data_IF_366625762243
#
_entry.id   IF_366625762243
#
_cell.length_a   1.000
_cell.length_b   1.000
_cell.length_c   1.000
_cell.angle_alpha   90.00
_cell.angle_beta   90.00
_cell.angle_gamma   90.00
#
_symmetry.space_group_name_H-M   'P 1'
#
loop_
_entity.id
_entity.type
_entity.pdbx_description
1 polymer ?
#
# COMPACT_ATOMS: atom_id res chain seq x y z
N UNK A 1 -6.95 -34.73 -26.47
CA UNK A 1 -6.52 -34.47 -28.11
C UNK A 1 -7.32 -35.72 -28.58
N UNK A 2 -7.71 -35.19 -29.55
CA UNK A 2 -8.52 -36.59 -30.89
C UNK A 2 -7.49 -36.35 -32.21
N UNK A 3 -6.61 -37.71 -32.69
CA UNK A 3 -5.72 -37.81 -33.88
C UNK A 3 -6.65 -37.57 -34.97
N UNK A 4 -6.37 -36.87 -35.98
CA UNK A 4 -7.67 -37.11 -37.37
C UNK A 4 -6.39 -37.94 -38.22
N UNK A 5 -7.37 -39.46 -38.61
CA UNK A 5 -7.14 -40.20 -39.86
C UNK A 5 -6.23 -39.17 -40.88
N UNK A 6 -5.27 -40.00 -41.33
CA UNK A 6 -4.54 -39.15 -42.45
C UNK A 6 -4.99 -38.84 -43.87
N UNK A 7 -5.63 -39.93 -43.99
CA UNK A 7 -7.01 -39.45 -44.90
C UNK A 7 -7.76 -38.67 -44.92
N UNK A 8 -7.79 -38.15 -44.32
CA UNK A 8 -9.45 -37.23 -43.69
C UNK A 8 -8.58 -35.82 -43.33
N UNK A 9 -6.98 -36.02 -43.46
CA UNK A 9 -6.15 -34.60 -43.07
C UNK A 9 -5.76 -34.25 -44.25
N UNK A 10 -5.97 -34.87 -45.33
CA UNK A 10 -5.05 -34.87 -46.67
C UNK A 10 -6.17 -33.97 -47.18
N UNK A 11 -7.57 -34.00 -47.14
CA UNK A 11 -8.72 -33.54 -47.69
C UNK A 11 -8.33 -31.82 -46.32
N UNK A 12 -8.05 -30.91 -47.61
CA UNK A 12 -8.22 -29.59 -46.61
C UNK A 12 -9.55 -29.15 -46.52
N UNK A 13 -10.67 -29.40 -47.23
CA UNK A 13 -12.04 -28.88 -46.60
C UNK A 13 -11.79 -29.50 -45.04
N UNK A 14 -11.45 -30.81 -44.56
CA UNK A 14 -11.94 -31.54 -43.14
C UNK A 14 -11.53 -30.00 -42.11
N UNK A 15 -9.97 -30.06 -42.12
CA UNK A 15 -8.92 -29.11 -41.32
C UNK A 15 -9.54 -28.08 -41.31
N UNK A 16 -10.40 -27.20 -42.53
CA UNK A 16 -11.36 -25.81 -42.63
C UNK A 16 -12.54 -25.88 -41.49
N UNK A 17 -13.05 -27.23 -42.13
CA UNK A 17 -14.67 -27.54 -41.36
C UNK A 17 -14.15 -27.54 -39.89
N UNK A 18 -12.81 -28.07 -39.47
CA UNK A 18 -12.55 -28.14 -37.78
C UNK A 18 -12.33 -26.97 -37.06
N UNK A 19 -11.39 -26.06 -38.04
CA UNK A 19 -11.48 -24.82 -37.45
C UNK A 19 -12.38 -23.71 -37.30
N UNK A 20 -13.61 -23.98 -38.40
CA UNK A 20 -14.44 -23.44 -38.39
C UNK A 20 -15.81 -23.60 -37.14
N UNK A 21 -15.45 -24.78 -36.84
CA UNK A 21 -15.75 -25.33 -35.29
C UNK A 21 -15.02 -25.45 -34.38
N UNK A 22 -14.10 -24.41 -34.10
CA UNK A 22 -13.85 -23.88 -33.43
C UNK A 22 -12.86 -24.88 -32.66
N UNK A 23 -12.10 -26.15 -33.35
CA UNK A 23 -11.48 -27.19 -33.03
C UNK A 23 -9.80 -26.53 -33.87
N UNK A 24 -9.12 -26.75 -32.36
CA UNK A 24 -7.69 -26.09 -32.40
C UNK A 24 -6.60 -26.93 -32.78
N UNK A 25 -5.92 -26.76 -33.87
CA UNK A 25 -4.64 -27.68 -33.93
C UNK A 25 -3.94 -27.95 -33.04
N UNK A 26 -3.36 -28.97 -32.53
CA UNK A 26 -2.48 -29.35 -31.52
C UNK A 26 -0.48 -29.55 -32.07
N UNK A 27 -0.12 -28.00 -32.53
CA UNK A 27 1.09 -27.31 -32.43
C UNK A 27 2.07 -28.11 -31.98
N UNK A 28 3.34 -28.22 -31.89
CA UNK A 28 4.41 -28.60 -31.24
C UNK A 28 4.82 -27.99 -29.83
N UNK A 29 4.70 -26.30 -30.20
CA UNK A 29 4.27 -25.32 -29.02
C UNK A 29 3.60 -25.59 -28.07
N UNK A 30 1.94 -26.53 -28.40
CA UNK A 30 1.15 -26.44 -27.46
C UNK A 30 1.19 -27.67 -26.87
N UNK A 31 2.34 -28.95 -27.44
CA UNK A 31 2.82 -30.02 -26.92
C UNK A 31 3.68 -29.58 -25.93
N UNK A 32 4.77 -28.44 -25.97
CA UNK A 32 5.65 -28.57 -25.05
C UNK A 32 5.27 -27.92 -23.41
N UNK A 33 4.05 -26.94 -24.05
CA UNK A 33 3.24 -26.23 -22.77
C UNK A 33 2.91 -27.30 -21.88
N UNK A 34 2.04 -28.12 -22.36
CA UNK A 34 1.37 -29.07 -21.56
C UNK A 34 2.42 -29.64 -21.05
N UNK A 35 3.28 -30.40 -21.60
CA UNK A 35 4.78 -31.20 -21.09
C UNK A 35 5.09 -30.63 -19.40
N UNK A 36 5.27 -28.79 -19.69
CA UNK A 36 6.12 -28.10 -19.21
C UNK A 36 4.64 -27.70 -17.71
N UNK A 37 3.55 -27.29 -18.15
CA UNK A 37 2.54 -27.74 -17.06
C UNK A 37 2.31 -29.44 -16.02
N UNK A 38 3.19 -30.60 -16.77
CA UNK A 38 2.74 -31.60 -15.80
C UNK A 38 4.34 -31.45 -14.80
N UNK A 39 4.90 -30.54 -14.72
CA UNK A 39 6.22 -30.19 -14.38
C UNK A 39 5.55 -29.49 -13.00
N UNK A 40 4.45 -28.84 -13.11
CA UNK A 40 4.70 -27.83 -12.05
C UNK A 40 3.98 -28.63 -10.78
N UNK A 41 3.74 -29.73 -10.59
CA UNK A 41 3.31 -30.55 -9.11
C UNK A 41 5.06 -31.16 -9.07
N UNK A 42 5.86 -31.58 -9.67
CA UNK A 42 7.08 -31.84 -9.41
C UNK A 42 8.30 -30.33 -9.19
N UNK A 43 7.97 -29.35 -9.71
CA UNK A 43 8.07 -28.16 -8.79
C UNK A 43 7.59 -28.28 -7.28
N UNK A 44 6.54 -28.09 -7.29
CA UNK A 44 6.13 -27.74 -6.10
C UNK A 44 6.42 -28.82 -4.84
N UNK A 45 7.01 -30.01 -5.24
CA UNK A 45 7.38 -31.03 -4.36
C UNK A 45 9.20 -30.57 -3.61
N UNK A 46 9.45 -29.95 -5.05
CA UNK A 46 10.82 -29.47 -4.71
C UNK A 46 11.19 -28.40 -4.68
N UNK A 47 10.10 -26.91 -4.24
CA UNK A 47 10.35 -25.92 -4.15
C UNK A 47 11.22 -25.36 -2.94
N UNK A 48 11.04 -26.07 -2.18
CA UNK A 48 12.31 -25.57 -0.79
C UNK A 48 13.66 -25.69 -1.30
N UNK A 49 13.86 -26.88 -1.76
CA UNK A 49 15.35 -27.52 -2.28
C UNK A 49 15.95 -26.73 -3.24
N UNK A 50 15.03 -25.79 -4.14
CA UNK A 50 15.56 -25.27 -5.10
C UNK A 50 16.59 -23.71 -5.21
N UNK A 51 18.01 -23.80 -5.88
CA UNK A 51 18.31 -22.56 -5.76
C UNK A 51 17.69 -21.34 -5.83
N UNK A 52 18.45 -20.47 -5.90
CA UNK A 52 17.85 -18.65 -6.21
C UNK A 52 17.72 -18.81 -7.24
N UNK A 53 18.70 -19.16 -8.33
CA UNK A 53 18.22 -19.16 -9.49
C UNK A 53 16.86 -20.20 -10.45
N UNK A 54 17.52 -21.37 -9.62
CA UNK A 54 16.18 -22.12 -10.01
C UNK A 54 14.66 -21.41 -9.68
N UNK A 55 14.52 -21.21 -8.70
CA UNK A 55 13.34 -20.09 -8.25
C UNK A 55 12.57 -19.13 -9.10
N UNK A 56 13.52 -18.60 -9.61
CA UNK A 56 13.44 -17.15 -10.41
C UNK A 56 13.64 -17.86 -11.63
N UNK A 57 13.44 -18.88 -12.33
CA UNK A 57 13.60 -19.63 -13.58
C UNK A 57 12.18 -20.27 -13.13
N UNK A 58 11.94 -20.99 -12.29
CA UNK A 58 10.69 -21.41 -12.46
C UNK A 58 9.31 -20.33 -12.05
N UNK A 59 9.38 -19.52 -11.57
CA UNK A 59 8.53 -18.19 -11.68
C UNK A 59 8.23 -17.82 -12.94
N UNK A 60 8.78 -17.29 -13.80
CA UNK A 60 9.08 -16.75 -14.93
C UNK A 60 8.25 -17.59 -16.00
N UNK A 61 8.77 -19.51 -15.62
CA UNK A 61 7.89 -20.43 -16.69
C UNK A 61 6.66 -20.03 -16.24
N UNK A 62 6.57 -20.42 -15.10
CA UNK A 62 4.74 -20.00 -14.15
C UNK A 62 3.77 -18.90 -15.23
N UNK A 63 4.89 -17.50 -15.14
CA UNK A 63 4.14 -16.83 -15.80
C UNK A 63 3.99 -16.65 -16.91
N UNK A 64 4.75 -17.11 -18.00
CA UNK A 64 4.83 -17.67 -18.92
C UNK A 64 3.10 -18.70 -19.82
N UNK A 65 3.62 -19.86 -18.75
CA UNK A 65 2.29 -20.61 -19.15
C UNK A 65 0.97 -19.51 -18.72
N UNK A 66 1.16 -19.26 -17.72
CA UNK A 66 -0.16 -17.80 -16.96
C UNK A 66 -0.81 -16.82 -18.24
N UNK A 67 0.18 -16.51 -19.31
CA UNK A 67 -0.11 -15.87 -19.85
C UNK A 67 -0.50 -16.15 -21.35
N UNK A 68 -0.62 -17.55 -21.31
CA UNK A 68 -0.83 -18.59 -22.50
C UNK A 68 -2.32 -18.60 -22.34
N UNK A 69 -3.09 -18.03 -24.29
CA UNK A 69 -4.14 -18.24 -24.06
C UNK A 69 -4.75 -19.55 -23.56
N UNK A 70 -6.06 -19.51 -22.86
CA UNK A 70 -6.80 -20.50 -22.15
C UNK A 70 -6.08 -20.56 -20.61
N UNK A 71 -5.52 -20.35 -20.14
CA UNK A 71 -4.74 -20.42 -18.66
C UNK A 71 -4.40 -21.76 -18.37
N UNK A 72 -3.77 -22.25 -18.97
CA UNK A 72 -3.19 -23.69 -19.07
C UNK A 72 -2.88 -23.67 -17.54
N UNK A 73 -2.35 -23.01 -16.73
CA UNK A 73 -2.24 -22.85 -15.23
C UNK A 73 -3.53 -21.94 -14.49
N UNK A 74 -3.70 -21.93 -13.13
CA UNK A 74 -4.67 -21.12 -12.50
C UNK A 74 -3.37 -20.66 -11.32
N UNK A 75 -3.69 -19.65 -11.03
CA UNK A 75 -2.90 -19.18 -9.76
C UNK A 75 -3.21 -20.34 -8.88
N UNK A 76 -4.13 -20.71 -8.76
CA UNK A 76 -4.22 -21.41 -6.84
C UNK A 76 -3.58 -22.79 -7.10
N UNK A 77 -3.02 -22.99 -8.23
CA UNK A 77 -2.52 -23.96 -8.36
C UNK A 77 -1.03 -23.88 -7.98
N UNK A 78 -0.68 -22.29 -8.21
CA UNK A 78 1.05 -21.80 -8.11
C UNK A 78 0.85 -21.21 -6.63
N UNK A 79 0.29 -21.53 -5.39
CA UNK A 79 -0.09 -21.12 -4.05
C UNK A 79 1.15 -21.49 -3.40
N UNK A 80 2.08 -22.77 -3.78
CA UNK A 80 3.15 -23.10 -3.22
C UNK A 80 4.39 -22.02 -3.62
N UNK A 81 4.24 -21.02 -4.11
CA UNK A 81 5.21 -20.23 -4.64
C UNK A 81 5.40 -19.85 -3.55
N UNK A 82 6.53 -18.79 -3.37
CA UNK A 82 7.46 -17.74 -2.49
C UNK A 82 8.13 -17.38 -3.49
N UNK A 83 7.97 -15.62 -3.28
CA UNK A 83 8.62 -14.49 -3.95
C UNK A 83 9.66 -13.70 -3.66
N UNK A 84 10.71 -13.24 -3.68
CA UNK A 84 11.30 -12.91 -3.20
C UNK A 84 11.69 -11.48 -2.66
N UNK A 85 11.81 -11.44 -1.78
CA UNK A 85 11.53 -9.57 -1.29
C UNK A 85 12.70 -8.86 -1.30
N UNK A 86 12.94 -7.73 -1.16
CA UNK A 86 14.47 -6.69 -1.18
C UNK A 86 15.19 -6.72 -0.20
N UNK A 87 14.53 -7.28 1.28
CA UNK A 87 15.81 -7.86 2.03
C UNK A 87 16.37 -9.24 1.81
N UNK A 88 15.94 -9.88 0.91
CA UNK A 88 16.63 -11.22 0.22
C UNK A 88 15.88 -12.52 0.76
N UNK A 89 14.32 -12.30 1.79
CA UNK A 89 13.80 -13.19 2.21
C UNK A 89 13.10 -13.63 1.52
N UNK A 90 12.71 -14.78 1.10
CA UNK A 90 11.55 -15.69 0.54
C UNK A 90 9.99 -16.15 0.69
N UNK A 91 8.92 -14.95 0.70
CA UNK A 91 8.09 -15.19 1.81
C UNK A 91 6.86 -15.49 0.86
N UNK A 92 5.55 -15.81 1.08
CA UNK A 92 4.44 -16.05 0.36
C UNK A 92 3.76 -14.51 0.01
N UNK A 93 3.28 -14.94 -1.37
CA UNK A 93 3.03 -13.40 -1.99
C UNK A 93 2.10 -12.70 -0.76
N UNK A 94 1.02 -13.31 -0.57
CA UNK A 94 0.06 -12.56 0.39
C UNK A 94 0.57 -11.84 1.96
N UNK A 95 2.40 -11.97 2.04
CA UNK A 95 2.78 -11.51 3.11
C UNK A 95 3.90 -10.20 2.44
N UNK A 96 3.56 -9.71 0.94
CA UNK A 96 4.53 -8.88 0.14
C UNK A 96 4.10 -7.96 -0.40
N UNK A 97 4.26 -6.61 -0.32
CA UNK A 97 3.98 -5.79 -0.71
C UNK A 97 4.16 -5.39 -2.26
N UNK A 98 3.87 -4.28 -3.13
CA UNK A 98 4.51 -4.15 -4.66
C UNK A 98 5.31 -3.45 -4.43
N UNK A 99 6.79 -3.61 -4.81
CA UNK A 99 7.66 -2.27 -4.86
C UNK A 99 7.61 -1.06 -5.62
N UNK A 100 8.14 -0.27 -5.95
CA UNK A 100 7.71 0.92 -6.66
C UNK A 100 7.98 0.69 -8.29
N UNK A 101 8.87 -0.42 -8.53
CA UNK A 101 8.87 -0.81 -10.05
C UNK A 101 8.41 -1.37 -9.99
N UNK A 102 6.65 -1.61 -10.18
CA UNK A 102 6.25 -2.33 -10.14
C UNK A 102 4.90 -1.29 -10.16
N UNK A 103 5.37 -0.24 -10.69
CA UNK A 103 4.11 1.07 -10.70
C UNK A 103 2.44 0.65 -9.79
N UNK A 104 2.72 0.25 -8.88
CA UNK A 104 1.12 0.31 -8.24
C UNK A 104 0.47 1.24 -7.72
N UNK A 105 -0.57 1.35 -7.48
CA UNK A 105 -1.59 2.58 -6.87
C UNK A 105 -1.34 3.47 -6.06
N UNK A 106 -0.52 2.49 -5.23
CA UNK A 106 0.59 3.47 -4.02
C UNK A 106 1.60 3.39 -3.56
N UNK A 107 2.18 4.34 -3.04
CA UNK A 107 3.44 4.77 -2.50
C UNK A 107 4.10 4.28 -1.54
N UNK A 108 3.51 3.30 -1.28
CA UNK A 108 4.09 2.51 0.41
C UNK A 108 5.57 2.57 0.68
N UNK A 109 6.52 1.94 -0.47
CA UNK A 109 7.41 2.23 -0.41
C UNK A 109 8.35 3.38 -0.33
N UNK A 110 7.90 4.23 -1.01
CA UNK A 110 8.62 5.09 -1.04
C UNK A 110 8.15 5.78 0.21
N UNK A 111 7.05 6.14 0.89
CA UNK A 111 6.59 6.25 2.13
C UNK A 111 7.69 5.86 3.17
N UNK A 112 7.86 4.55 2.96
CA UNK A 112 8.87 4.02 4.02
C UNK A 112 10.16 4.49 3.82
N UNK A 113 10.48 5.11 2.85
CA UNK A 113 11.70 5.25 2.38
C UNK A 113 11.93 6.77 2.86
N UNK A 114 10.82 7.84 2.59
CA UNK A 114 11.19 9.19 3.76
C UNK A 114 10.61 8.50 5.09
N UNK A 115 11.16 7.74 5.27
CA UNK A 115 10.65 7.02 7.09
C UNK A 115 9.36 6.88 7.76
N UNK A 116 7.96 7.22 6.78
CA UNK A 116 6.43 7.59 7.42
C UNK A 116 5.97 6.22 7.53
N UNK A 117 6.53 5.34 7.76
CA UNK A 117 6.14 3.88 8.35
C UNK A 117 6.94 2.93 9.33
N UNK A 118 7.95 3.64 10.21
CA UNK A 118 8.69 3.44 11.03
C UNK A 118 7.80 2.88 12.08
N UNK A 119 8.24 2.11 12.99
CA UNK A 119 7.52 1.70 14.10
C UNK A 119 6.28 1.24 13.96
N UNK A 120 6.09 0.53 12.89
CA UNK A 120 4.78 -0.57 12.57
C UNK A 120 5.10 -1.05 13.50
N UNK A 121 3.88 -2.19 14.41
CA UNK A 121 4.14 -3.33 14.64
C UNK A 121 4.26 -4.84 14.05
N UNK A 122 3.79 -4.68 13.11
CA UNK A 122 3.75 -5.55 12.25
C UNK A 122 4.51 -6.07 11.36
N UNK A 123 5.91 -5.83 11.82
CA UNK A 123 7.43 -6.08 11.05
C UNK A 123 7.49 -4.78 9.93
N UNK A 124 8.77 -4.52 9.74
CA UNK A 124 8.91 -4.02 8.06
C UNK A 124 8.44 -4.45 7.00
N UNK A 125 7.43 -3.58 6.17
CA UNK A 125 6.74 -4.10 5.23
C UNK A 125 7.80 -4.58 3.84
N UNK A 126 7.58 -6.21 3.79
CA UNK A 126 8.82 -6.58 3.14
C UNK A 126 8.38 -6.16 1.03
N UNK A 127 8.72 -5.74 0.49
CA UNK A 127 8.47 -5.50 -1.25
C UNK A 127 9.30 -6.40 -1.86
N UNK A 128 8.13 -6.81 -2.92
CA UNK A 128 8.97 -7.95 -4.16
C UNK A 128 10.26 -6.96 -4.78
N UNK A 129 10.98 -8.01 -4.99
CA UNK A 129 12.16 -7.85 -5.89
C UNK A 129 11.80 -7.41 -7.33
N UNK A 130 12.80 -6.32 -7.72
CA UNK A 130 12.52 -6.18 -8.85
C UNK A 130 13.37 -7.25 -9.70
N UNK A 131 13.91 -8.06 -9.44
CA UNK A 131 14.93 -9.05 -10.35
C UNK A 131 13.66 -9.67 -11.48
N UNK A 132 12.96 -10.06 -11.70
CA UNK A 132 11.73 -10.59 -12.68
C UNK A 132 11.67 -9.77 -13.59
N UNK A 133 11.90 -8.36 -13.63
CA UNK A 133 11.54 -7.59 -14.63
C UNK A 133 12.61 -7.24 -15.56
N UNK A 134 12.46 -7.35 -16.95
CA UNK A 134 13.96 -7.48 -17.53
C UNK A 134 13.68 -6.42 -18.44
N UNK A 135 12.77 -6.17 -19.14
CA UNK A 135 12.19 -4.31 -19.53
C UNK A 135 10.70 -3.81 -18.94
N UNK A 136 10.42 -2.43 -19.28
CA UNK A 136 9.25 -2.07 -18.78
C UNK A 136 7.92 -2.27 -19.30
N UNK A 137 8.22 -2.89 -20.68
CA UNK A 137 7.09 -3.29 -21.31
C UNK A 137 6.35 -4.67 -21.06
N UNK A 138 7.08 -5.30 -19.95
CA UNK A 138 6.48 -6.43 -19.24
C UNK A 138 6.22 -6.26 -17.84
N UNK A 139 6.19 -5.01 -17.41
CA UNK A 139 6.23 -4.60 -16.12
C UNK A 139 4.33 -4.73 -15.57
N UNK A 140 3.74 -4.69 -16.63
CA UNK A 140 2.22 -4.58 -16.77
C UNK A 140 2.25 -6.28 -16.59
N UNK A 141 2.22 -7.14 -17.41
CA UNK A 141 2.28 -8.58 -16.97
C UNK A 141 2.55 -9.45 -15.66
N UNK A 142 3.87 -8.68 -14.93
CA UNK A 142 4.84 -9.03 -14.23
C UNK A 142 3.39 -8.74 -12.77
N UNK A 143 3.31 -7.35 -13.05
CA UNK A 143 2.62 -6.68 -11.77
C UNK A 143 0.99 -7.80 -11.51
N UNK A 144 -0.21 -7.95 -12.86
CA UNK A 144 -1.22 -8.79 -13.20
C UNK A 144 -0.48 -10.41 -12.48
N UNK A 145 0.09 -10.79 -12.91
CA UNK A 145 0.37 -12.09 -12.35
C UNK A 145 0.55 -12.15 -11.05
N UNK A 146 1.69 -10.73 -10.17
CA UNK A 146 2.20 -11.28 -8.89
C UNK A 146 0.94 -11.01 -7.98
N UNK A 147 -0.34 -9.94 -8.66
CA UNK A 147 -1.17 -9.33 -8.08
C UNK A 147 -2.35 -10.83 -8.04
N UNK A 148 -2.56 -11.71 -8.95
CA UNK A 148 -2.99 -13.02 -8.88
C UNK A 148 -2.78 -13.93 -8.03
N UNK A 149 -1.31 -13.88 -7.60
CA UNK A 149 -0.86 -14.79 -6.54
C UNK A 149 -0.93 -14.31 -5.50
N UNK A 150 -1.40 -13.22 -5.25
CA UNK A 150 -1.69 -12.26 -3.90
C UNK A 150 -0.73 -10.90 -2.72
N UNK A 151 0.25 -10.61 -4.32
CA UNK A 151 0.77 -9.24 -3.87
C UNK A 151 -0.06 -8.41 -3.41
N UNK A 152 0.46 -7.36 -2.45
CA UNK A 152 -0.57 -6.53 -1.73
C UNK A 152 -2.08 -6.98 -0.92
N UNK A 153 -2.03 -8.31 -1.49
CA UNK A 153 -3.39 -9.05 -0.12
C UNK A 153 -4.15 -8.17 1.03
N UNK A 154 -2.78 -8.26 2.02
CA UNK A 154 -1.78 -7.48 2.87
C UNK A 154 -2.76 -6.08 3.32
N UNK A 155 -2.61 -5.54 2.05
CA UNK A 155 -3.28 -3.59 2.04
C UNK A 155 -4.92 -4.22 1.63
N UNK A 156 -5.57 -5.70 1.66
CA UNK A 156 -7.24 -5.75 1.55
C UNK A 156 -7.33 -5.65 3.62
N UNK A 157 -6.94 -6.05 4.16
CA UNK A 157 -7.05 -5.93 5.94
C UNK A 157 -7.21 -4.36 6.29
N UNK A 158 -8.61 -4.59 6.45
CA UNK A 158 -8.89 -2.92 7.38
C UNK A 158 -8.13 -2.83 7.73
N UNK A 159 -7.72 -3.39 9.11
CA UNK A 159 -7.09 -3.08 10.46
C UNK A 159 -5.19 -2.27 9.94
N UNK A 160 -4.60 -3.54 9.01
CA UNK A 160 -3.62 -3.31 8.65
C UNK A 160 -3.56 -1.93 8.01
N UNK A 161 -4.20 -1.96 7.30
CA UNK A 161 -4.36 -0.16 6.25
C UNK A 161 -4.67 0.76 7.23
N UNK A 162 -5.64 0.89 8.00
CA UNK A 162 -5.69 1.48 8.95
C UNK A 162 -4.70 2.12 9.91
N UNK A 163 -3.75 0.80 10.15
CA UNK A 163 -2.80 0.95 11.41
C UNK A 163 -1.35 1.66 10.23
N UNK A 164 -1.69 1.71 9.02
CA UNK A 164 -0.74 2.08 8.23
C UNK A 164 -0.59 3.42 8.19
N UNK A 165 -2.12 3.94 7.93
CA UNK A 165 -2.80 5.09 7.48
C UNK A 165 -2.25 6.16 8.50
N UNK A 166 -2.72 5.46 9.63
CA UNK A 166 -2.62 6.51 11.11
C UNK A 166 -0.92 7.01 11.49
N UNK A 167 -0.16 5.64 10.75
CA UNK A 167 0.87 5.93 11.40
C UNK A 167 1.84 7.24 10.30
N UNK A 168 1.49 6.91 9.17
CA UNK A 168 2.14 7.48 8.09
C UNK A 168 0.97 9.13 8.52
N UNK A 169 0.19 9.20 9.66
CA UNK A 169 -0.58 10.39 9.91
C UNK A 169 0.70 11.07 10.97
N UNK A 170 0.44 10.18 11.54
CA UNK A 170 1.16 10.98 12.88
C UNK A 170 2.87 10.94 12.15
N UNK A 171 3.62 10.35 11.22
CA UNK A 171 4.96 10.72 11.36
C UNK A 171 5.08 12.03 10.10
N UNK A 172 3.80 12.03 9.51
CA UNK A 172 3.43 12.94 8.70
C UNK A 172 3.45 14.87 9.97
N UNK A 173 2.64 14.60 10.66
CA UNK A 173 2.33 15.51 11.62
C UNK A 173 3.45 16.13 12.52
N UNK A 174 4.79 14.90 12.73
CA UNK A 174 5.91 15.10 13.32
C UNK A 174 6.91 15.80 12.78
N UNK A 175 7.15 15.12 11.42
CA UNK A 175 7.79 15.71 10.18
C UNK A 175 7.71 17.67 9.98
N UNK A 176 6.26 18.01 9.96
CA UNK A 176 5.74 19.27 9.73
C UNK A 176 5.86 20.29 11.38
N UNK A 177 5.94 19.49 12.18
CA UNK A 177 6.51 20.24 13.43
C UNK A 177 7.53 20.46 13.53
N UNK A 178 8.43 19.15 13.14
CA UNK A 178 9.91 19.58 13.41
C UNK A 178 10.57 20.88 12.11
N UNK A 179 9.73 20.65 11.00
CA UNK A 179 9.71 21.57 10.17
C UNK A 179 9.63 23.17 10.90
N UNK A 180 8.80 23.12 11.12
CA UNK A 180 8.26 24.35 12.08
C UNK A 180 9.24 25.07 13.08
N UNK A 181 10.27 24.30 13.27
CA UNK A 181 11.27 24.59 14.47
C UNK A 181 10.58 23.62 16.17
N UNK A 182 9.19 22.96 16.02
CA UNK A 182 9.03 22.57 17.13
C UNK A 182 9.33 21.43 17.37
N UNK A 183 10.21 20.90 17.72
CA UNK A 183 11.31 19.70 17.91
C UNK A 183 10.80 18.69 19.03
N UNK A 184 10.37 19.59 20.33
CA UNK A 184 9.87 19.08 21.44
C UNK A 184 8.46 18.27 21.25
N UNK A 185 7.78 18.18 20.02
CA UNK A 185 6.81 17.29 19.69
C UNK A 185 6.67 15.92 19.62
N UNK A 186 5.94 15.31 20.16
CA UNK A 186 6.19 13.80 20.68
C UNK A 186 4.83 13.03 20.70
N UNK A 187 4.94 12.26 19.53
CA UNK A 187 3.62 10.57 19.77
C UNK A 187 3.69 10.68 21.34
N UNK A 188 1.82 10.64 21.67
CA UNK A 188 1.65 9.87 23.50
C UNK A 188 1.69 8.20 22.90
N UNK A 189 1.64 7.78 24.16
CA UNK A 189 1.60 6.41 23.91
C UNK A 189 0.11 6.04 24.37
N UNK A 190 -0.59 4.84 24.10
CA UNK A 190 -2.30 4.75 24.41
C UNK A 190 -2.16 4.88 25.87
N UNK A 191 -1.54 4.85 26.87
CA UNK A 191 -1.58 5.42 28.24
C UNK A 191 -2.03 6.93 28.88
N UNK A 192 -1.20 7.58 27.56
CA UNK A 192 -1.44 8.97 27.96
C UNK A 192 -2.25 9.77 26.68
N UNK A 193 -2.80 9.05 25.88
CA UNK A 193 -4.07 9.08 24.93
C UNK A 193 -5.33 9.61 25.83
N UNK A 194 -5.09 9.43 27.25
CA UNK A 194 -6.36 9.67 28.08
C UNK A 194 -7.03 11.17 27.84
N UNK A 195 -6.29 11.81 26.99
CA UNK A 195 -7.19 13.42 27.13
C UNK A 195 -7.54 14.03 25.77
N UNK A 196 -7.51 12.83 24.78
CA UNK A 196 -8.23 13.02 23.38
C UNK A 196 -7.31 14.37 22.12
N UNK A 197 -5.70 13.55 22.16
CA UNK A 197 -4.87 14.43 21.18
C UNK A 197 -4.13 13.03 21.11
N UNK A 198 -3.20 13.16 20.24
CA UNK A 198 -2.50 11.88 19.87
C UNK A 198 -0.64 12.47 20.14
N UNK A 199 -0.66 13.80 19.64
CA UNK A 199 1.15 14.73 19.58
C UNK A 199 0.68 15.86 20.64
N UNK A 200 1.86 15.56 21.71
CA UNK A 200 1.68 16.91 22.73
C UNK A 200 3.07 17.74 22.53
N UNK A 201 2.95 19.08 22.13
CA UNK A 201 4.49 19.76 22.04
C UNK A 201 4.62 20.16 23.50
N UNK A 202 5.58 19.91 24.11
CA UNK A 202 5.97 20.30 25.07
C UNK A 202 6.75 21.98 25.37
N UNK A 203 6.60 22.89 26.16
CA UNK A 203 7.01 24.15 26.61
C UNK A 203 8.91 23.82 26.58
N UNK A 204 9.02 24.20 25.92
CA UNK A 204 10.72 24.40 25.64
C UNK A 204 10.90 25.86 26.60
N UNK A 205 11.69 25.47 27.69
CA UNK A 205 12.40 26.38 28.67
C UNK A 205 13.28 27.11 27.55
N UNK A 206 13.18 28.44 26.55
CA UNK A 206 14.73 28.51 26.23
C UNK A 206 14.75 30.14 26.77
N UNK A 207 15.93 29.46 27.48
CA UNK A 207 17.16 30.19 27.92
C UNK A 207 17.83 30.85 26.43
N UNK A 208 17.67 31.95 26.10
CA UNK A 208 17.76 33.38 25.43
C UNK A 208 17.33 34.70 25.68
N UNK A 209 18.56 35.46 26.40
CA UNK A 209 18.63 36.86 26.74
C UNK A 209 18.26 37.07 25.31
N UNK A 210 17.85 38.52 24.97
CA UNK A 210 17.97 39.43 23.91
C UNK A 210 17.26 39.03 22.60
N UNK A 211 16.18 40.00 22.32
CA UNK A 211 15.34 40.02 21.39
C UNK A 211 14.40 38.79 20.80
N UNK A 212 13.52 38.92 21.20
CA UNK A 212 12.10 38.39 20.94
C UNK A 212 11.59 37.09 21.09
N UNK A 213 11.10 37.28 22.17
CA UNK A 213 9.82 35.72 22.87
C UNK A 213 9.41 34.99 21.39
N UNK A 214 9.97 33.90 21.24
CA UNK A 214 9.27 33.27 20.39
C UNK A 214 8.28 32.16 21.87
N UNK A 215 7.20 32.35 22.27
CA UNK A 215 6.52 31.90 23.44
C UNK A 215 6.46 31.00 22.50
N UNK A 216 7.06 29.54 23.03
CA UNK A 216 6.83 27.97 22.79
C UNK A 216 4.98 27.98 23.03
N UNK A 217 3.80 28.02 22.72
CA UNK A 217 2.56 28.01 23.03
C UNK A 217 2.14 26.37 23.58
N UNK A 218 2.13 25.81 24.63
CA UNK A 218 1.56 24.26 24.72
C UNK A 218 0.63 23.67 23.52
N UNK A 219 0.84 22.36 22.22
CA UNK A 219 0.19 22.54 21.57
C UNK A 219 -0.52 20.86 21.62
N UNK A 220 -1.67 21.03 21.40
CA UNK A 220 -2.41 19.29 21.53
C UNK A 220 -3.21 18.84 20.14
N UNK A 221 -2.36 18.15 19.47
CA UNK A 221 -2.61 18.12 18.40
C UNK A 221 -2.82 16.52 18.38
N UNK A 222 -4.50 16.80 17.73
CA UNK A 222 -5.21 15.23 17.20
C UNK A 222 -5.02 15.39 15.92
N UNK A 223 -4.83 13.65 15.49
CA UNK A 223 -4.75 13.71 14.38
C UNK A 223 -5.29 13.02 13.38
N UNK A 224 -5.73 13.12 12.00
CA UNK A 224 -7.16 12.50 11.71
C UNK A 224 -6.16 12.15 10.56
N UNK A 225 -6.22 10.83 9.64
CA UNK A 225 -5.62 10.65 8.63
C UNK A 225 -6.20 9.52 7.64
N UNK A 226 -6.18 9.61 6.21
CA UNK A 226 -7.18 9.33 5.39
C UNK A 226 -6.24 8.66 4.12
N UNK A 227 -6.84 7.49 3.54
CA UNK A 227 -6.29 7.30 1.93
C UNK A 227 -6.79 7.98 1.01
N UNK A 228 -8.16 8.56 1.69
CA UNK A 228 -8.55 9.58 0.68
C UNK A 228 -8.37 10.98 0.36
N UNK A 229 -8.52 11.17 -0.85
CA UNK A 229 -7.90 12.71 -1.01
C UNK A 229 -9.17 13.74 -0.02
N UNK A 230 -10.57 13.51 -0.01
CA UNK A 230 -11.22 13.93 -0.10
C UNK A 230 -12.09 13.95 1.46
N UNK A 231 -11.22 13.50 3.37
CA UNK A 231 -11.73 12.96 4.14
C UNK A 231 -12.84 14.39 4.63
N UNK A 232 -14.29 13.27 5.82
CA UNK A 232 -14.30 13.99 6.87
C UNK A 232 -13.47 13.84 8.03
N UNK A 233 -13.81 14.45 9.01
CA UNK A 233 -13.18 14.76 9.95
C UNK A 233 -14.02 14.05 11.11
N UNK A 234 -13.77 13.54 11.60
CA UNK A 234 -14.36 12.18 12.81
C UNK A 234 -13.79 12.44 14.25
N UNK A 235 -14.53 13.20 15.03
CA UNK A 235 -14.35 13.36 16.23
C UNK A 235 -15.21 12.59 17.12
N UNK A 236 -14.08 11.81 17.99
CA UNK A 236 -14.88 10.90 19.51
C UNK A 236 -15.31 12.37 20.66
N UNK A 237 -16.45 12.02 21.08
CA UNK A 237 -16.87 12.83 22.54
C UNK A 237 -15.96 13.63 23.00
N UNK A 238 -14.61 12.78 23.59
CA UNK A 238 -13.65 13.06 24.42
C UNK A 238 -12.89 13.98 23.43
N UNK A 239 -12.47 14.05 22.25
CA UNK A 239 -11.62 14.53 21.04
C UNK A 239 -12.43 16.05 21.09
N UNK A 240 -13.52 16.09 20.87
CA UNK A 240 -14.46 16.90 20.67
C UNK A 240 -14.88 17.66 22.17
N UNK A 241 -14.84 17.15 23.09
CA UNK A 241 -14.84 17.65 24.62
C UNK A 241 -13.27 18.92 24.80
N UNK A 242 -12.25 17.91 24.61
CA UNK A 242 -11.22 18.06 24.39
C UNK A 242 -10.20 20.05 23.79
N UNK A 243 -11.48 19.70 22.27
CA UNK A 243 -11.30 20.51 21.30
C UNK A 243 -12.17 21.67 21.96
N UNK A 244 -13.35 21.77 22.55
CA UNK A 244 -13.83 22.74 23.27
C UNK A 244 -13.29 23.59 24.28
N UNK A 245 -12.73 22.43 25.04
CA UNK A 245 -12.03 23.20 26.31
C UNK A 245 -10.71 23.70 26.30
N UNK A 246 -9.83 23.36 25.33
CA UNK A 246 -8.30 24.03 24.93
C UNK A 246 -8.34 24.81 23.68
N UNK A 247 -9.06 24.83 22.39
CA UNK A 247 -9.75 25.81 21.99
C UNK A 247 -8.79 26.53 21.42
N UNK A 248 -8.19 27.43 21.36
CA UNK A 248 -6.91 27.84 20.31
C UNK A 248 -5.28 27.29 20.52
N UNK A 249 -5.01 26.22 21.62
CA UNK A 249 -4.20 25.26 22.05
C UNK A 249 -4.23 23.83 21.20
N UNK A 250 -5.52 24.20 21.06
CA UNK A 250 -5.83 22.31 20.47
C UNK A 250 -5.78 22.43 18.92
N UNK A 251 -5.36 21.95 18.17
CA UNK A 251 -5.07 21.45 16.77
C UNK A 251 -5.34 20.51 16.24
N UNK A 252 -6.33 20.29 15.15
CA UNK A 252 -6.50 18.89 14.36
C UNK A 252 -6.12 18.86 13.20
N UNK A 253 -4.72 17.93 12.92
CA UNK A 253 -4.50 17.78 11.83
C UNK A 253 -4.71 16.84 10.58
N UNK A 254 -5.45 16.82 9.70
CA UNK A 254 -6.12 16.15 8.79
C UNK A 254 -4.99 15.91 7.77
N UNK A 255 -4.61 14.62 7.50
CA UNK A 255 -3.22 14.11 6.05
C UNK A 255 -4.73 13.67 5.34
N UNK A 256 -4.45 13.99 4.21
CA UNK A 256 -5.40 13.53 3.30
C UNK A 256 -4.51 12.53 2.01
N UNK A 257 -5.24 11.85 1.38
CA UNK A 257 -4.39 10.89 0.36
C UNK A 257 -2.92 10.35 1.22
N UNK A 258 -3.04 9.61 2.16
CA UNK A 258 -1.97 9.12 3.21
C UNK A 258 -1.15 8.01 2.11
N UNK A 259 -1.87 7.17 1.67
CA UNK A 259 -0.96 6.07 0.86
C UNK A 259 -0.18 6.75 -0.35
N UNK A 260 -1.18 7.68 -1.22
CA UNK A 260 0.02 8.38 -2.63
C UNK A 260 0.49 9.26 -2.29
N UNK A 261 0.07 10.55 -1.90
CA UNK A 261 0.39 11.74 -1.84
C UNK A 261 -0.02 12.40 -0.17
N UNK A 262 0.63 12.15 0.91
CA UNK A 262 0.27 12.41 1.93
C UNK A 262 0.46 13.94 2.29
N UNK A 263 -0.93 14.60 2.62
CA UNK A 263 -0.79 15.67 2.96
C UNK A 263 -1.36 16.40 4.06
N UNK A 264 -0.66 17.05 4.74
CA UNK A 264 -1.01 17.62 6.14
C UNK A 264 -1.95 18.81 6.00
N UNK A 265 -3.07 18.53 6.49
CA UNK A 265 -3.61 20.23 6.52
C UNK A 265 -3.74 20.55 8.11
N UNK A 266 -3.38 21.26 8.33
CA UNK A 266 -3.32 22.14 10.06
C UNK A 266 -4.72 22.97 10.23
N UNK A 267 -5.53 22.59 10.93
CA UNK A 267 -6.37 23.30 11.76
C UNK A 267 -6.82 23.78 12.79
N UNK A 268 -6.89 24.84 13.29
CA UNK A 268 -6.40 25.47 14.65
C UNK A 268 -8.26 25.10 15.44
N UNK A 269 -8.21 24.81 16.55
CA UNK A 269 -9.76 24.27 17.09
C UNK A 269 -10.67 25.26 17.09
N UNK A 270 -10.22 26.84 17.41
CA UNK A 270 -11.55 27.70 17.38
C UNK A 270 -11.81 27.94 15.94
N UNK A 271 -11.64 28.07 15.27
CA UNK A 271 -11.37 27.96 13.51
C UNK A 271 -12.24 26.68 13.33
N UNK A 272 -12.01 26.00 13.54
CA UNK A 272 -13.19 24.22 13.40
C UNK A 272 -14.27 24.72 14.51
N UNK A 273 -14.23 24.87 15.84
CA UNK A 273 -15.61 25.40 16.63
C UNK A 273 -16.18 26.68 16.02
N UNK A 274 -16.00 27.40 14.87
CA UNK A 274 -16.42 28.24 14.12
C UNK A 274 -18.09 28.09 13.34
N UNK A 275 -17.52 26.69 12.90
CA UNK A 275 -18.27 25.76 12.00
C UNK A 275 -20.02 25.38 12.65
N UNK A 276 -21.05 26.15 12.17
CA UNK A 276 -22.39 26.83 12.65
C UNK A 276 -23.11 24.82 13.14
N UNK A 277 -22.07 24.01 12.40
CA UNK A 277 -23.14 22.83 12.22
C UNK A 277 -21.85 21.67 13.04
N UNK A 278 -20.83 22.15 13.78
CA UNK A 278 -20.19 21.29 14.21
C UNK A 278 -20.76 19.93 15.36
N UNK A 279 -21.12 18.54 14.59
CA UNK A 279 -21.04 17.46 15.60
C UNK A 279 -19.84 16.76 15.76
N UNK A 280 -19.81 15.56 16.00
CA UNK A 280 -18.70 14.55 16.10
C UNK A 280 -18.17 14.41 14.56
N UNK A 281 -18.57 14.88 13.54
CA UNK A 281 -18.68 14.70 11.78
C UNK A 281 -18.80 16.22 11.57
N UNK A 282 -17.81 16.35 11.01
CA UNK A 282 -17.36 17.86 10.08
C UNK A 282 -16.92 17.28 8.54
N UNK A 283 -17.86 17.71 7.88
CA UNK A 283 -17.67 17.41 6.32
C UNK A 283 -16.38 18.06 5.74
N UNK A 284 -15.93 17.45 5.11
CA UNK A 284 -14.70 17.78 3.77
C UNK A 284 -15.10 19.28 3.41
N UNK A 285 -16.61 19.61 2.90
CA UNK A 285 -16.55 20.90 2.12
C UNK A 285 -16.62 22.03 3.42
N UNK A 286 -16.75 21.97 4.78
CA UNK A 286 -16.94 22.77 5.09
C UNK A 286 -15.69 22.76 6.23
N UNK A 287 -15.06 22.32 6.46
CA UNK A 287 -13.37 22.07 6.98
C UNK A 287 -12.42 22.66 6.00
N UNK A 288 -12.81 22.42 5.10
CA UNK A 288 -11.52 22.70 3.59
C UNK A 288 -11.57 23.63 3.62
N UNK A 289 -12.50 24.41 3.46
CA UNK A 289 -13.19 25.91 2.79
C UNK A 289 -12.87 26.99 3.92
N UNK A 290 -12.88 26.30 5.16
CA UNK A 290 -13.03 27.48 6.44
C UNK A 290 -12.02 27.37 7.53
N UNK A 291 -11.62 25.82 7.83
CA UNK A 291 -10.49 25.75 8.77
C UNK A 291 -9.14 25.56 8.31
N UNK A 292 -8.78 25.17 7.37
CA UNK A 292 -7.68 25.00 6.94
C UNK A 292 -6.25 26.39 6.73
N UNK A 293 -5.36 26.28 7.48
CA UNK A 293 -4.77 27.36 8.01
C UNK A 293 -3.49 26.99 6.99
N UNK A 294 -2.59 25.65 7.24
CA UNK A 294 -1.46 25.62 6.22
C UNK A 294 -1.66 24.11 5.74
N UNK A 295 -0.97 23.70 4.61
CA UNK A 295 -0.78 22.75 3.90
C UNK A 295 0.93 22.14 4.33
N UNK A 296 1.04 21.14 4.08
CA UNK A 296 2.75 20.54 3.99
C UNK A 296 2.40 18.96 3.43
N UNK A 297 3.84 18.91 2.91
CA UNK A 297 3.94 17.63 2.30
C UNK A 297 5.27 17.26 2.55
N UNK A 298 5.40 15.82 2.94
CA UNK A 298 6.18 15.54 4.01
C UNK A 298 7.59 14.53 2.88
#
# INVERSE_FOLDING_TARGET
>A
FKVIHPDLSADNTIPQFLKILGVEELTAEAVQNILKTEEIPKMRKNWETFSVDEKIENIKLCKKLWLLENYQIDSRGLSFLTLKTKSGKWLKPEQIVFSKEYNPEHQIEVLAGKGLLKGLPDSPIEFVTAEFIENDEEVKGWYEFFKELGVDKKLEDKNFIKNVVQRIGILTALKYEASKGRTSSRELSRSEETDGYDIKQSQEESEEEGYGLIQSEERYIEVKSSSRPNPDIFLTTKQFNTLRNKKERYFVYVVKDALQHPTLCVTRGDKLLSITDIKTVIPFNKWSSKAIDEEFQP
#
